data_IF_382264177585
#
_entry.id   IF_382264177585
#
_cell.length_a   1.000
_cell.length_b   1.000
_cell.length_c   1.000
_cell.angle_alpha   90.00
_cell.angle_beta   90.00
_cell.angle_gamma   90.00
#
_symmetry.space_group_name_H-M   'P 1'
#
loop_
_entity.id
_entity.type
_entity.pdbx_description
1 polymer ?
#
# COMPACT_ATOMS: atom_id res chain seq x y z
N UNK A 1 28.78 30.72 33.70
CA UNK A 1 29.22 29.21 34.17
C UNK A 1 28.82 28.46 33.35
N UNK A 2 30.21 27.12 32.82
CA UNK A 2 29.80 25.91 32.08
C UNK A 2 29.02 25.46 33.40
N UNK A 3 27.70 24.46 32.54
CA UNK A 3 27.02 23.37 32.94
C UNK A 3 27.28 22.25 33.49
N UNK A 4 28.20 22.48 34.36
CA UNK A 4 28.83 21.16 34.91
C UNK A 4 29.33 20.39 33.99
N UNK A 5 29.84 20.84 33.18
CA UNK A 5 30.12 19.94 31.73
C UNK A 5 32.04 20.77 31.67
N UNK A 6 32.84 20.04 31.33
CA UNK A 6 34.01 20.09 31.34
C UNK A 6 35.33 19.85 32.34
N UNK A 7 36.77 19.90 31.92
CA UNK A 7 37.32 19.89 33.38
C UNK A 7 37.18 20.66 34.45
N UNK A 8 37.56 20.58 35.54
CA UNK A 8 37.48 21.16 36.44
C UNK A 8 38.94 22.08 36.39
N UNK A 9 39.80 21.98 36.02
CA UNK A 9 41.24 21.97 35.75
C UNK A 9 41.71 21.86 34.23
N UNK A 10 42.22 22.51 33.83
CA UNK A 10 43.11 22.23 32.17
C UNK A 10 44.66 21.39 32.59
N UNK A 11 45.30 21.74 34.09
CA UNK A 11 46.48 21.51 34.37
C UNK A 11 46.31 19.91 34.62
N UNK A 12 47.17 19.21 34.30
CA UNK A 12 47.43 17.33 34.09
C UNK A 12 46.67 16.89 32.95
N UNK A 13 45.50 17.59 32.15
CA UNK A 13 44.96 17.06 31.67
C UNK A 13 45.62 16.58 29.76
N UNK A 14 46.64 17.34 29.72
CA UNK A 14 47.84 17.15 28.40
C UNK A 14 47.00 18.14 27.28
N UNK A 15 46.14 18.84 27.50
CA UNK A 15 45.15 19.62 26.74
C UNK A 15 44.71 20.90 26.72
N UNK A 16 43.99 21.51 26.09
CA UNK A 16 43.93 23.40 26.16
C UNK A 16 42.70 23.76 26.99
N UNK A 17 42.04 22.21 27.05
CA UNK A 17 40.20 22.18 28.15
C UNK A 17 39.60 22.94 27.50
N UNK A 18 39.40 23.02 26.31
CA UNK A 18 38.64 23.79 25.72
C UNK A 18 37.57 22.74 25.56
N UNK A 19 36.40 23.14 25.58
CA UNK A 19 35.01 21.88 25.27
C UNK A 19 34.21 22.38 24.42
N UNK A 20 34.25 21.86 23.35
CA UNK A 20 33.16 21.95 22.25
C UNK A 20 31.80 21.31 23.04
N UNK A 21 30.72 22.18 22.59
CA UNK A 21 29.00 21.62 22.75
C UNK A 21 28.75 20.30 21.37
N UNK A 22 28.62 19.31 22.04
CA UNK A 22 27.85 17.92 21.07
C UNK A 22 27.06 18.70 20.04
N UNK A 23 27.39 18.56 18.42
CA UNK A 23 26.34 19.16 17.40
C UNK A 23 25.20 17.87 16.91
N UNK A 24 25.71 16.74 17.08
CA UNK A 24 24.67 15.76 17.15
C UNK A 24 23.54 15.42 18.63
N UNK A 25 23.90 15.92 19.06
CA UNK A 25 23.17 16.06 20.30
C UNK A 25 21.95 16.77 20.22
N UNK A 26 21.05 16.08 19.69
CA UNK A 26 19.25 16.11 19.72
C UNK A 26 18.60 16.66 20.82
N UNK A 27 18.02 17.28 21.21
CA UNK A 27 17.59 17.59 21.96
C UNK A 27 16.33 17.16 22.01
N UNK A 28 16.21 16.45 23.50
CA UNK A 28 14.52 15.93 23.32
C UNK A 28 13.18 17.32 23.21
N UNK A 29 12.16 17.43 21.80
CA UNK A 29 11.59 17.83 21.96
C UNK A 29 10.40 18.38 23.12
N UNK A 30 10.33 19.41 23.26
CA UNK A 30 9.20 20.30 23.96
C UNK A 30 8.71 19.62 23.92
N UNK A 31 7.71 18.70 25.58
CA UNK A 31 6.32 17.92 25.36
C UNK A 31 5.65 19.12 26.02
N UNK A 32 4.89 20.00 26.32
CA UNK A 32 3.96 20.56 27.05
C UNK A 32 3.25 21.84 26.75
N UNK A 33 2.43 22.43 27.51
CA UNK A 33 1.50 23.57 27.26
C UNK A 33 2.54 24.32 26.42
N UNK A 34 2.14 24.91 24.85
CA UNK A 34 2.57 26.02 24.14
C UNK A 34 3.64 25.72 23.38
N UNK A 35 3.63 24.21 23.00
CA UNK A 35 4.64 23.53 21.97
C UNK A 35 3.66 23.38 20.69
N UNK A 36 3.96 23.44 19.68
CA UNK A 36 3.41 23.52 18.25
C UNK A 36 2.91 22.49 18.20
N UNK A 37 3.19 21.60 18.99
CA UNK A 37 2.57 20.00 19.12
C UNK A 37 1.82 20.02 20.31
N UNK A 38 0.79 19.02 20.49
CA UNK A 38 -0.49 18.89 21.25
C UNK A 38 0.24 17.78 22.12
N UNK A 39 0.10 18.24 23.90
CA UNK A 39 0.80 17.15 24.85
C UNK A 39 -0.03 15.66 24.40
N UNK A 40 1.08 15.05 24.79
CA UNK A 40 0.38 13.35 25.13
C UNK A 40 -0.38 13.04 26.02
N UNK A 41 -0.33 13.52 26.64
CA UNK A 41 -1.45 13.36 27.75
C UNK A 41 -2.42 14.11 28.03
N UNK A 42 -3.08 15.24 26.98
CA UNK A 42 -4.40 16.22 27.15
C UNK A 42 -5.43 14.54 26.45
N UNK A 43 -7.19 15.01 26.45
CA UNK A 43 -7.78 14.08 26.06
C UNK A 43 -7.83 13.85 25.22
N UNK A 44 -6.75 13.72 24.55
CA UNK A 44 -6.59 13.13 23.05
C UNK A 44 -5.25 11.93 23.32
N UNK A 45 -5.27 12.33 24.16
CA UNK A 45 -4.21 10.38 25.10
C UNK A 45 -4.62 9.34 24.60
N UNK A 46 -6.35 8.97 24.26
CA UNK A 46 -6.96 8.03 23.77
C UNK A 46 -6.53 7.59 22.04
N UNK A 47 -6.27 8.90 21.44
CA UNK A 47 -5.82 8.62 20.13
C UNK A 47 -3.61 8.41 19.57
N UNK A 48 -3.83 8.94 21.18
CA UNK A 48 -1.86 8.34 21.09
C UNK A 48 -2.09 6.72 21.46
N UNK A 49 -2.95 5.43 21.51
CA UNK A 49 -3.08 4.44 21.68
C UNK A 49 -3.62 3.93 20.33
N UNK A 50 -4.20 4.53 19.36
CA UNK A 50 -4.71 4.06 17.85
C UNK A 50 -3.01 4.74 17.68
N UNK A 51 -1.85 3.45 16.84
CA UNK A 51 -1.10 3.53 16.27
C UNK A 51 -1.32 4.40 15.10
N UNK A 52 0.00 4.88 14.49
CA UNK A 52 -0.28 5.50 13.34
C UNK A 52 -1.17 4.93 12.40
N UNK A 53 -2.40 5.57 11.50
CA UNK A 53 -3.29 5.25 11.17
C UNK A 53 -2.32 5.46 9.77
N UNK A 54 -2.40 3.73 9.27
CA UNK A 54 -1.82 3.92 8.04
C UNK A 54 -2.81 4.37 7.03
N UNK A 55 -1.83 5.35 6.09
CA UNK A 55 -2.44 6.09 5.19
C UNK A 55 -2.99 4.46 4.00
N UNK A 56 -4.21 5.09 3.47
CA UNK A 56 -4.64 3.92 2.76
C UNK A 56 -4.09 4.15 1.54
N UNK A 57 -3.64 3.00 0.54
CA UNK A 57 -3.05 3.24 -1.03
C UNK A 57 -3.61 4.27 -1.47
N UNK A 58 -3.23 4.25 -2.63
CA UNK A 58 -3.89 5.38 -3.67
C UNK A 58 -4.27 4.71 -4.62
N UNK A 59 -5.76 4.69 -4.54
CA UNK A 59 -6.77 4.44 -5.66
C UNK A 59 -6.08 4.28 -7.45
N UNK A 60 -5.57 5.08 -7.64
CA UNK A 60 -5.20 5.52 -8.91
C UNK A 60 -3.61 4.45 -9.19
N UNK A 61 -2.76 4.36 -8.05
CA UNK A 61 -1.87 3.17 -8.25
C UNK A 61 -2.55 1.82 -8.11
N UNK A 62 -3.73 1.52 -7.09
CA UNK A 62 -4.20 0.18 -7.54
C UNK A 62 -4.79 -0.07 -9.28
N UNK A 63 -5.64 1.02 -9.52
CA UNK A 63 -6.16 0.77 -11.16
C UNK A 63 -5.13 0.56 -11.70
N UNK A 64 -4.01 1.00 -11.61
CA UNK A 64 -2.99 1.34 -12.53
C UNK A 64 -2.23 -0.35 -12.50
N UNK A 65 -1.71 -0.89 -11.23
CA UNK A 65 -1.63 -2.38 -11.65
C UNK A 65 -2.27 -2.92 -11.89
N UNK A 66 -3.68 -2.63 -11.71
CA UNK A 66 -4.69 -4.05 -11.89
C UNK A 66 -4.66 -3.99 -13.59
N UNK A 67 -4.43 -2.59 -14.52
CA UNK A 67 -4.55 -2.14 -15.53
C UNK A 67 -3.28 -3.51 -16.09
N UNK A 68 -1.72 -2.83 -15.60
CA UNK A 68 -0.46 -3.49 -15.76
C UNK A 68 -0.96 -5.09 -16.07
N UNK A 69 -1.47 -5.63 -14.61
CA UNK A 69 -1.79 -6.90 -15.11
C UNK A 69 -2.39 -7.58 -15.97
N UNK A 70 -2.93 -6.79 -16.78
CA UNK A 70 -3.71 -7.53 -18.09
C UNK A 70 -2.32 -7.52 -19.29
N UNK A 71 -1.53 -6.19 -19.14
CA UNK A 71 -1.22 -5.91 -20.46
C UNK A 71 0.27 -6.97 -20.01
N UNK A 72 0.18 -7.25 -18.84
CA UNK A 72 1.67 -8.33 -18.74
C UNK A 72 1.23 -9.38 -19.33
N UNK A 73 -0.32 -10.30 -18.90
CA UNK A 73 -0.56 -11.27 -19.60
C UNK A 73 -0.78 -11.19 -20.91
N UNK A 74 -1.04 -10.37 -21.77
CA UNK A 74 -1.24 -10.17 -23.09
C UNK A 74 0.34 -10.45 -23.77
N UNK A 75 1.30 -9.33 -23.08
CA UNK A 75 2.70 -9.88 -23.58
C UNK A 75 3.23 -10.95 -23.53
N UNK A 76 3.02 -11.85 -22.57
CA UNK A 76 3.24 -13.16 -22.37
C UNK A 76 2.31 -14.27 -22.89
N UNK A 77 1.44 -13.93 -23.94
CA UNK A 77 0.64 -14.48 -24.55
C UNK A 77 1.48 -14.56 -26.04
N UNK A 78 1.88 -13.19 -26.25
CA UNK A 78 2.54 -12.85 -26.94
C UNK A 78 3.64 -13.67 -27.61
N UNK A 79 4.55 -13.49 -26.47
CA UNK A 79 6.37 -14.01 -26.44
C UNK A 79 5.63 -15.17 -26.61
N UNK A 80 4.50 -16.31 -26.16
CA UNK A 80 4.17 -17.71 -26.66
C UNK A 80 4.26 -18.00 -27.86
N UNK A 81 3.59 -16.84 -28.71
CA UNK A 81 2.86 -17.12 -29.98
C UNK A 81 3.98 -16.89 -30.66
N UNK A 82 4.33 -16.22 -30.79
CA UNK A 82 6.18 -15.92 -31.31
C UNK A 82 7.01 -17.26 -31.27
N UNK A 83 7.50 -17.39 -30.16
CA UNK A 83 8.28 -18.71 -30.05
C UNK A 83 7.73 -20.06 -30.14
N UNK A 84 6.06 -20.38 -30.58
CA UNK A 84 5.38 -20.85 -31.19
C UNK A 84 5.78 -21.00 -32.54
N UNK A 85 5.34 -19.92 -33.08
CA UNK A 85 6.08 -19.63 -34.38
C UNK A 85 7.44 -19.80 -35.20
N UNK A 86 8.44 -19.89 -33.80
CA UNK A 86 9.84 -19.75 -34.33
C UNK A 86 9.92 -20.98 -34.00
N UNK A 87 9.41 -22.09 -33.24
CA UNK A 87 9.28 -23.52 -32.90
C UNK A 87 8.94 -24.32 -34.39
N UNK A 88 8.04 -23.77 -34.76
CA UNK A 88 7.08 -24.15 -36.14
C UNK A 88 8.39 -24.07 -37.33
N UNK A 89 8.94 -22.80 -37.22
CA UNK A 89 9.70 -22.39 -38.72
C UNK A 89 10.74 -23.47 -38.87
N UNK A 90 11.08 -23.69 -37.31
CA UNK A 90 12.75 -24.30 -37.43
C UNK A 90 12.70 -25.92 -37.95
N UNK A 91 11.19 -26.72 -37.29
CA UNK A 91 10.67 -27.87 -37.27
C UNK A 91 9.98 -28.08 -38.94
N UNK A 92 9.84 -26.93 -39.07
CA UNK A 92 9.19 -26.70 -40.86
C UNK A 92 10.20 -26.70 -41.67
N UNK A 93 11.24 -27.23 -41.81
CA UNK A 93 12.40 -28.23 -43.21
C UNK A 93 11.93 -29.72 -43.07
N UNK A 94 11.06 -30.39 -42.28
CA UNK A 94 10.59 -31.33 -42.43
C UNK A 94 9.00 -32.31 -41.51
N UNK A 95 8.09 -32.01 -41.57
CA UNK A 95 6.96 -33.05 -40.65
C UNK A 95 6.10 -32.59 -40.19
N UNK A 96 6.34 -31.02 -39.81
CA UNK A 96 4.88 -30.71 -38.34
C UNK A 96 3.51 -29.94 -38.75
N UNK A 97 2.80 -30.62 -38.99
CA UNK A 97 1.55 -29.72 -39.39
C UNK A 97 1.49 -28.21 -38.34
N UNK A 98 2.21 -27.51 -38.21
CA UNK A 98 2.17 -26.02 -37.80
C UNK A 98 1.73 -25.33 -38.29
N UNK A 99 0.70 -24.84 -38.19
CA UNK A 99 0.66 -23.49 -39.35
C UNK A 99 1.30 -22.10 -38.74
N UNK A 100 2.07 -21.46 -39.02
CA UNK A 100 2.93 -20.40 -38.49
C UNK A 100 1.76 -19.18 -38.59
N UNK A 101 1.70 -18.85 -37.64
CA UNK A 101 0.77 -16.96 -37.35
C UNK A 101 1.57 -15.99 -38.43
N UNK A 102 0.63 -15.03 -38.61
CA UNK A 102 1.23 -13.87 -39.48
C UNK A 102 1.12 -12.74 -38.31
N UNK A 103 1.72 -11.98 -38.27
CA UNK A 103 2.15 -10.81 -36.91
C UNK A 103 0.26 -10.46 -36.74
N UNK A 104 -0.54 -10.50 -38.21
CA UNK A 104 -1.32 -9.49 -37.92
C UNK A 104 -2.36 -10.92 -37.05
N UNK A 105 -2.40 -12.27 -36.95
CA UNK A 105 -3.10 -13.22 -36.50
C UNK A 105 -2.63 -13.22 -35.16
N UNK A 106 -1.37 -12.74 -34.50
CA UNK A 106 -1.04 -12.34 -33.11
C UNK A 106 -1.42 -11.37 -32.22
N UNK A 107 -1.33 -10.22 -33.38
CA UNK A 107 -2.17 -9.09 -33.14
C UNK A 107 -3.64 -9.15 -32.59
N UNK A 108 -4.22 -9.60 -33.37
CA UNK A 108 -5.75 -10.17 -33.31
C UNK A 108 -5.83 -11.37 -32.22
N UNK A 109 -5.42 -11.88 -31.86
CA UNK A 109 -5.86 -12.92 -30.72
C UNK A 109 -5.28 -12.18 -29.39
N UNK A 110 -4.04 -11.11 -29.72
CA UNK A 110 -3.55 -10.21 -28.36
C UNK A 110 -4.67 -9.67 -28.08
N UNK A 111 -5.31 -9.00 -28.99
CA UNK A 111 -6.40 -7.99 -28.74
C UNK A 111 -7.24 -8.49 -28.37
N UNK A 112 -8.21 -9.67 -28.93
CA UNK A 112 -8.99 -10.40 -28.41
C UNK A 112 -8.67 -11.32 -26.70
N UNK A 113 -7.73 -11.44 -26.10
CA UNK A 113 -7.18 -11.86 -24.99
C UNK A 113 -7.46 -10.19 -24.37
N UNK A 114 -6.84 -9.24 -24.66
CA UNK A 114 -6.96 -7.91 -23.81
C UNK A 114 -8.37 -7.42 -23.84
N UNK A 115 -9.68 -7.98 -24.44
CA UNK A 115 -10.95 -7.32 -24.32
C UNK A 115 -11.16 -7.99 -23.28
N UNK A 116 -11.29 -9.06 -23.53
CA UNK A 116 -11.96 -10.58 -22.01
C UNK A 116 -11.04 -10.30 -21.55
N UNK A 117 -9.69 -10.11 -20.82
CA UNK A 117 -9.12 -9.96 -19.32
C UNK A 117 -9.03 -8.32 -18.67
N UNK A 118 -9.80 -7.37 -19.52
CA UNK A 118 -10.36 -6.08 -19.25
C UNK A 118 -11.56 -6.57 -18.38
N UNK A 119 -12.88 -7.16 -19.14
CA UNK A 119 -14.42 -7.46 -19.10
C UNK A 119 -14.32 -8.19 -18.18
N UNK A 120 -13.34 -9.31 -17.76
CA UNK A 120 -13.20 -9.81 -16.41
C UNK A 120 -12.95 -8.83 -15.25
N UNK A 121 -11.86 -8.22 -15.47
CA UNK A 121 -11.55 -7.63 -14.65
C UNK A 121 -12.89 -6.36 -14.09
N UNK A 122 -13.24 -5.78 -15.15
CA UNK A 122 -14.64 -5.06 -14.73
C UNK A 122 -15.30 -5.75 -13.79
N UNK A 123 -15.67 -7.09 -14.44
CA UNK A 123 -17.09 -7.60 -13.68
C UNK A 123 -16.56 -8.14 -12.41
N UNK A 124 -15.10 -8.32 -11.95
CA UNK A 124 -14.38 -8.58 -10.45
C UNK A 124 -14.48 -7.09 -9.24
N UNK A 125 -14.21 -6.40 -10.64
CA UNK A 125 -14.75 -4.74 -10.18
C UNK A 125 -16.14 -4.55 -9.39
N UNK A 126 -17.13 -4.96 -10.64
CA UNK A 126 -18.13 -5.00 -10.02
C UNK A 126 -18.99 -5.95 -8.79
N UNK A 127 -18.10 -6.53 -8.83
CA UNK A 127 -18.58 -7.80 -7.64
C UNK A 127 -17.91 -7.95 -6.35
N UNK A 128 -16.37 -7.42 -6.42
CA UNK A 128 -16.00 -6.61 -5.19
C UNK A 128 -17.01 -5.58 -4.66
N UNK A 129 -17.32 -4.38 -5.52
CA UNK A 129 -18.46 -3.17 -5.28
C UNK A 129 -18.89 -4.07 -4.27
N UNK A 130 -20.22 -4.68 -5.13
CA UNK A 130 -21.87 -5.75 -4.85
C UNK A 130 -21.44 -6.03 -2.88
N UNK A 131 -20.31 -6.57 -2.64
CA UNK A 131 -19.54 -7.46 -1.81
C UNK A 131 -20.02 -6.38 -0.50
N UNK A 132 -18.74 -5.02 -0.51
CA UNK A 132 -18.74 -4.47 0.37
C UNK A 132 -19.88 -3.52 0.48
N UNK A 133 -21.01 -3.31 0.10
CA UNK A 133 -21.98 -2.90 0.08
C UNK A 133 -22.94 -3.84 0.69
N UNK A 134 -22.82 -4.96 0.01
CA UNK A 134 -24.16 -5.92 1.13
C UNK A 134 -23.25 -6.31 2.77
N UNK A 135 -21.67 -5.83 3.03
CA UNK A 135 -21.23 -5.73 3.99
C UNK A 135 -21.83 -4.72 4.86
N UNK A 136 -21.23 -3.67 4.32
CA UNK A 136 -21.35 -2.43 4.76
C UNK A 136 -22.94 -2.17 5.38
N UNK A 137 -24.36 -2.53 4.53
CA UNK A 137 -25.45 -2.99 5.08
C UNK A 137 -25.79 -4.02 6.43
N UNK A 138 -25.31 -5.11 6.47
CA UNK A 138 -25.60 -6.02 7.33
C UNK A 138 -24.72 -5.24 8.98
N UNK A 139 -23.51 -4.65 8.58
CA UNK A 139 -22.62 -4.23 9.68
C UNK A 139 -23.80 -2.75 10.30
N UNK A 140 -23.96 -1.95 9.36
CA UNK A 140 -24.84 -0.96 9.64
C UNK A 140 -26.37 -1.53 10.29
N UNK A 141 -27.08 -2.86 10.22
CA UNK A 141 -28.40 -3.29 10.59
C UNK A 141 -28.03 -3.53 11.82
N UNK A 142 -27.05 -4.68 12.41
CA UNK A 142 -26.47 -4.79 13.34
C UNK A 142 -25.94 -4.04 14.18
N UNK A 143 -25.48 -2.60 13.89
CA UNK A 143 -25.45 -1.48 14.79
C UNK A 143 -26.62 -1.05 15.12
N UNK A 144 -27.74 -0.72 14.25
CA UNK A 144 -28.92 -0.33 14.83
C UNK A 144 -29.58 -1.29 15.45
N UNK A 145 -29.29 -2.66 15.19
CA UNK A 145 -30.24 -3.65 16.34
C UNK A 145 -29.80 -3.77 17.52
N UNK A 146 -28.20 -3.46 17.82
CA UNK A 146 -27.43 -3.49 19.11
C UNK A 146 -28.25 -1.92 19.85
N UNK A 147 -27.93 -1.03 19.27
CA UNK A 147 -29.01 0.40 19.52
C UNK A 147 -29.95 0.09 20.33
N UNK A 148 -30.98 -0.42 19.41
CA UNK A 148 -32.41 -0.61 19.79
C UNK A 148 -32.41 -1.31 21.25
N UNK A 149 -31.95 -2.34 20.99
CA UNK A 149 -31.57 -3.35 22.87
C UNK A 149 -31.13 -2.90 23.82
N UNK A 150 -29.96 -1.58 23.87
CA UNK A 150 -29.43 -1.42 24.54
C UNK A 150 -30.21 -0.01 25.30
N UNK A 151 -31.25 0.46 24.34
CA UNK A 151 -32.11 1.79 24.61
C UNK A 151 -33.75 0.72 25.28
N UNK A 152 -33.91 -0.38 24.98
CA UNK A 152 -35.30 -0.92 26.06
C UNK A 152 -34.62 -2.01 27.03
N UNK A 153 -33.72 -2.28 27.40
CA UNK A 153 -33.16 -3.00 28.10
C UNK A 153 -32.65 -1.81 29.54
N UNK A 154 -32.76 -0.72 29.72
CA UNK A 154 -32.75 0.41 30.37
C UNK A 154 -33.75 1.03 30.68
N UNK A 155 -35.28 0.19 30.99
CA UNK A 155 -36.14 1.01 31.45
C UNK A 155 -36.85 -0.05 32.63
N UNK A 156 -35.97 -1.27 32.62
CA UNK A 156 -36.64 -2.26 34.00
C UNK A 156 -35.51 -2.33 35.27
N UNK A 157 -35.02 -1.22 35.61
CA UNK A 157 -34.68 -0.57 37.16
C UNK A 157 -35.56 0.81 37.81
#
# INVERSE_FOLDING_TARGET
MSSNVGLSTPRGSGTSGYVQRNYAFMKPRNAGYGAPYPPVSGANANDSNRGFKQRQPDKQILEHDRRRAVEVKVMEERERLEEENERIEEEGKGKGEGKVLSEEEIEERCEALRARLLKEMEEEENRRGDALDIENEVAVRVIRHSAQRNASGRMDL
#
